data_IF_277942739591
#
_entry.id   IF_277942739591
#
_cell.length_a   1.000
_cell.length_b   1.000
_cell.length_c   1.000
_cell.angle_alpha   90.00
_cell.angle_beta   90.00
_cell.angle_gamma   90.00
#
_symmetry.space_group_name_H-M   'P 1'
#
loop_
_entity.id
_entity.type
_entity.pdbx_description
1 polymer ?
#
# COMPACT_ATOMS: atom_id res chain seq x y z
N UNK A 1 5.90 6.30 1.52
CA UNK A 1 6.19 6.96 2.93
C UNK A 1 7.53 5.67 3.31
N UNK A 2 8.97 6.00 3.43
CA UNK A 2 9.42 4.76 3.98
C UNK A 2 8.94 4.14 5.49
N UNK A 3 8.98 3.28 6.40
CA UNK A 3 8.27 2.76 7.18
C UNK A 3 9.22 3.52 8.43
N UNK A 4 9.94 4.42 8.38
CA UNK A 4 10.05 5.22 9.40
C UNK A 4 9.97 6.96 9.79
N UNK A 5 9.17 7.26 8.90
CA UNK A 5 8.57 8.78 9.06
C UNK A 5 10.00 9.93 8.69
N UNK A 6 10.99 9.39 8.80
CA UNK A 6 12.10 10.06 8.48
C UNK A 6 12.07 11.16 7.08
N UNK A 7 12.33 12.27 7.29
CA UNK A 7 12.28 13.89 6.26
C UNK A 7 13.53 13.08 5.26
N UNK A 8 13.22 13.75 3.85
CA UNK A 8 14.33 13.19 2.69
C UNK A 8 15.54 13.83 2.77
N UNK A 9 15.49 15.02 3.97
CA UNK A 9 16.74 15.72 4.41
C UNK A 9 17.82 13.83 5.30
N UNK A 10 17.26 13.25 6.04
CA UNK A 10 17.68 12.35 7.05
C UNK A 10 18.21 11.05 6.07
N UNK A 11 17.34 10.83 5.05
CA UNK A 11 17.61 9.61 4.31
C UNK A 11 18.66 10.12 3.05
N UNK A 12 18.62 11.44 2.75
CA UNK A 12 20.16 11.61 2.34
C UNK A 12 21.65 11.93 2.98
N UNK A 13 21.66 11.86 4.20
CA UNK A 13 22.42 11.48 5.07
C UNK A 13 22.98 10.14 5.29
N UNK A 14 21.49 9.45 5.63
CA UNK A 14 22.24 7.86 5.58
C UNK A 14 22.89 7.33 4.63
N UNK A 15 22.03 7.66 3.20
CA UNK A 15 22.59 7.32 2.16
C UNK A 15 24.33 8.10 1.72
N UNK A 16 24.92 9.22 2.68
CA UNK A 16 25.54 9.88 1.99
C UNK A 16 25.46 10.31 0.17
N UNK A 17 24.42 10.60 0.30
CA UNK A 17 23.89 10.99 -1.43
C UNK A 17 23.00 12.37 -1.11
N UNK A 18 22.53 12.45 -2.37
CA UNK A 18 21.87 13.90 -2.13
C UNK A 18 20.38 14.11 -2.56
N UNK A 19 20.05 14.54 -1.61
CA UNK A 19 18.27 13.73 -1.71
C UNK A 19 17.63 13.38 -3.23
N UNK A 20 17.92 14.30 -4.03
CA UNK A 20 17.84 14.30 -5.26
C UNK A 20 18.07 13.18 -6.20
N UNK A 21 19.14 11.86 -5.57
CA UNK A 21 19.87 11.35 -6.02
C UNK A 21 19.49 9.53 -5.52
N UNK A 22 18.78 10.04 -3.96
CA UNK A 22 18.14 9.07 -3.40
C UNK A 22 16.66 8.84 -3.99
N UNK A 23 15.95 10.40 -4.41
CA UNK A 23 15.01 10.16 -4.94
C UNK A 23 14.77 9.86 -6.02
N UNK A 24 15.79 9.56 -7.07
CA UNK A 24 15.40 9.17 -8.36
C UNK A 24 16.05 7.80 -8.54
N UNK A 25 16.80 7.09 -7.34
CA UNK A 25 17.15 5.22 -7.21
C UNK A 25 15.29 4.85 -6.60
N UNK A 26 14.98 5.40 -5.74
CA UNK A 26 13.53 5.10 -5.24
C UNK A 26 12.88 5.53 -6.42
N UNK A 27 12.60 6.26 -7.30
CA UNK A 27 11.51 6.07 -8.29
C UNK A 27 12.01 4.82 -9.21
N UNK A 28 13.00 4.54 -9.53
CA UNK A 28 13.71 3.65 -10.49
C UNK A 28 12.91 2.39 -9.83
N UNK A 29 13.99 2.02 -8.67
CA UNK A 29 13.20 0.83 -7.95
C UNK A 29 11.66 0.62 -7.63
N UNK A 30 10.94 1.46 -7.57
CA UNK A 30 9.44 1.82 -7.64
C UNK A 30 8.99 0.96 -8.93
N UNK A 31 9.45 1.68 -9.73
CA UNK A 31 8.95 1.30 -11.23
C UNK A 31 9.16 0.16 -11.59
N UNK A 32 10.07 -0.35 -11.62
CA UNK A 32 10.86 -2.24 -11.36
C UNK A 32 10.11 -2.80 -10.79
N UNK A 33 9.77 -2.80 -9.62
CA UNK A 33 8.83 -3.08 -8.58
C UNK A 33 7.26 -3.35 -9.27
N UNK A 34 6.77 -2.38 -9.35
CA UNK A 34 5.33 -2.28 -10.11
C UNK A 34 5.97 -2.61 -11.53
N UNK A 35 6.97 -3.02 -12.72
CA UNK A 35 6.50 -3.62 -13.45
C UNK A 35 5.60 -5.01 -13.61
N UNK A 36 4.89 -5.38 -14.84
CA UNK A 36 3.87 -6.79 -14.58
C UNK A 36 4.64 -7.64 -14.17
N UNK A 37 5.67 -8.25 -14.54
CA UNK A 37 7.03 -9.30 -14.36
C UNK A 37 7.09 -9.23 -13.12
N UNK A 38 7.53 -8.26 -12.81
CA UNK A 38 7.94 -8.42 -11.10
C UNK A 38 7.01 -8.80 -10.27
N UNK A 39 5.86 -7.98 -10.29
CA UNK A 39 4.74 -7.18 -9.72
C UNK A 39 3.47 -8.90 -9.12
N UNK A 40 3.30 -9.56 -10.80
CA UNK A 40 2.59 -10.46 -11.12
C UNK A 40 2.92 -11.67 -10.94
N UNK A 41 4.49 -12.04 -10.33
CA UNK A 41 5.16 -12.95 -9.64
C UNK A 41 5.53 -13.26 -8.29
N UNK A 42 5.76 -12.07 -7.81
CA UNK A 42 6.37 -11.50 -6.15
C UNK A 42 4.62 -11.16 -5.53
N UNK A 43 3.87 -10.25 -5.92
CA UNK A 43 3.13 -9.29 -5.29
C UNK A 43 1.98 -10.59 -5.32
N UNK A 44 1.13 -11.29 -4.24
CA UNK A 44 0.04 -11.86 -4.63
C UNK A 44 -0.53 -11.64 -3.16
N UNK A 45 -2.09 -11.25 -3.48
CA UNK A 45 -3.13 -10.61 -2.04
C UNK A 45 -3.25 -12.38 -1.48
N UNK A 46 -3.45 -11.74 -0.28
CA UNK A 46 -3.56 -13.54 0.85
C UNK A 46 -5.15 -13.97 0.14
N UNK A 47 -5.20 -15.14 -0.19
CA UNK A 47 -6.26 -16.18 -0.16
C UNK A 47 -7.60 -15.41 0.23
N UNK A 48 -8.90 -15.27 -0.06
CA UNK A 48 -9.97 -15.38 0.45
C UNK A 48 -10.13 -15.45 2.10
N UNK A 49 -9.77 -17.20 2.06
CA UNK A 49 -9.61 -17.83 3.54
C UNK A 49 -8.21 -17.16 4.54
N UNK A 50 -7.36 -16.42 3.95
CA UNK A 50 -6.39 -16.43 4.76
C UNK A 50 -6.44 -15.58 5.85
N UNK A 51 -6.15 -16.10 7.18
CA UNK A 51 -6.35 -16.07 8.54
C UNK A 51 -5.81 -14.65 9.06
N UNK A 52 -6.32 -13.63 9.21
CA UNK A 52 -5.52 -12.19 9.65
C UNK A 52 -4.62 -12.67 10.50
N UNK A 53 -3.29 -11.95 10.35
CA UNK A 53 -2.50 -12.18 10.70
C UNK A 53 -2.53 -12.07 12.42
N UNK A 54 -1.37 -12.65 13.25
CA UNK A 54 -2.02 -12.65 14.61
C UNK A 54 -1.52 -10.65 15.10
N UNK A 55 -0.64 -10.22 14.28
CA UNK A 55 -0.16 -9.05 14.63
C UNK A 55 -1.10 -8.13 14.69
N UNK A 56 -1.99 -8.32 13.33
CA UNK A 56 -3.23 -7.23 13.27
C UNK A 56 -4.61 -7.54 14.48
N UNK A 57 -4.92 -9.01 14.60
CA UNK A 57 -5.74 -9.82 15.15
C UNK A 57 -5.72 -10.02 16.63
N UNK A 58 -4.28 -9.40 17.52
CA UNK A 58 -4.18 -9.76 18.69
C UNK A 58 -4.00 -8.17 19.29
N UNK A 59 -3.51 -7.23 18.53
CA UNK A 59 -3.37 -5.92 18.74
C UNK A 59 -4.98 -4.98 18.77
N UNK A 60 -4.80 -4.79 20.36
CA UNK A 60 -6.27 -3.95 20.45
C UNK A 60 -6.71 -2.62 19.74
N UNK A 61 -5.78 -2.01 19.72
CA UNK A 61 -6.04 -0.96 18.86
C UNK A 61 -6.09 -1.06 17.45
N UNK A 62 -5.93 -2.02 16.75
CA UNK A 62 -6.10 -2.45 15.14
C UNK A 62 -7.35 -3.39 15.21
N UNK A 63 -8.00 -4.18 16.11
CA UNK A 63 -8.91 -5.00 16.13
C UNK A 63 -10.15 -4.48 15.30
N UNK A 64 -10.85 -2.94 16.50
CA UNK A 64 -11.99 -2.28 15.79
C UNK A 64 -11.98 -1.86 14.64
N UNK A 65 -10.63 -1.68 13.84
CA UNK A 65 -10.45 -1.11 12.31
C UNK A 65 -10.88 -2.07 11.57
N UNK A 66 -10.26 -3.01 11.23
CA UNK A 66 -9.75 -4.46 10.85
C UNK A 66 -10.24 -5.61 11.26
N UNK A 67 -11.57 -5.61 11.61
CA UNK A 67 -12.55 -6.82 12.18
C UNK A 67 -12.75 -7.00 10.76
N UNK A 68 -12.51 -8.64 10.26
CA UNK A 68 -13.43 -8.41 8.90
C UNK A 68 -12.52 -7.53 7.65
N UNK A 69 -11.44 -7.34 8.03
CA UNK A 69 -11.08 -6.40 6.91
C UNK A 69 -10.06 -7.45 5.46
N UNK A 70 -10.24 -7.63 4.52
CA UNK A 70 -9.64 -8.78 3.39
C UNK A 70 -8.20 -7.93 3.01
N UNK A 71 -7.84 -6.63 2.91
CA UNK A 71 -7.15 -5.75 2.61
C UNK A 71 -7.61 -4.15 2.62
N UNK A 72 -6.96 -3.42 2.95
CA UNK A 72 -7.03 -2.33 2.92
C UNK A 72 -5.96 -1.65 1.61
N UNK A 73 -7.14 -1.09 0.35
CA UNK A 73 -7.07 -0.02 -0.69
C UNK A 73 -6.52 0.84 -0.05
N UNK A 74 -5.53 1.35 0.38
CA UNK A 74 -5.28 3.15 0.58
C UNK A 74 -4.09 3.06 -0.20
N UNK A 75 -4.03 3.60 -1.17
CA UNK A 75 -2.73 4.02 -2.20
C UNK A 75 -2.91 3.36 -3.54
N UNK A 76 -3.99 3.86 -4.46
CA UNK A 76 -4.14 2.90 -5.57
C UNK A 76 -3.30 3.56 -6.66
N UNK A 77 -2.73 2.52 -6.93
CA UNK A 77 -1.88 1.94 -8.16
C UNK A 77 -2.94 0.98 -8.68
N UNK A 78 -3.87 0.36 -8.12
CA UNK A 78 -4.60 -1.18 -8.39
C UNK A 78 -5.93 -0.12 -9.28
N UNK A 79 -5.99 -0.11 -10.19
CA UNK A 79 -7.49 0.26 -10.72
C UNK A 79 -8.60 -0.98 -10.11
N UNK A 80 -9.66 -0.56 -9.20
CA UNK A 80 -10.79 -1.02 -8.57
C UNK A 80 -11.88 -0.40 -8.69
N UNK A 81 -12.58 -1.51 -10.03
CA UNK A 81 -14.06 -0.71 -10.08
C UNK A 81 -14.53 -2.16 -9.26
N UNK A 82 -15.83 -1.72 -7.96
CA UNK A 82 -16.15 -2.37 -6.98
C UNK A 82 -17.94 -2.67 -7.69
N UNK A 83 -17.99 -4.14 -7.66
CA UNK A 83 -19.47 -4.65 -8.11
C UNK A 83 -20.41 -3.29 -7.39
N UNK A 84 -21.49 -3.61 -8.29
CA UNK A 84 -22.35 -2.45 -7.79
C UNK A 84 -23.43 -3.22 -6.55
N UNK A 85 -23.22 -4.14 -5.79
CA UNK A 85 -22.97 -4.55 -4.88
C UNK A 85 -22.45 -4.24 -3.64
N UNK A 86 -21.02 -3.83 -3.95
CA UNK A 86 -19.86 -3.56 -2.98
C UNK A 86 -19.87 -2.18 -2.80
N UNK A 87 -20.34 -1.28 -4.10
CA UNK A 87 -20.47 0.08 -4.01
C UNK A 87 -20.68 1.00 -2.77
N UNK A 88 -21.86 0.14 -1.73
CA UNK A 88 -22.12 0.92 -0.47
C UNK A 88 -20.87 0.32 0.39
N UNK A 89 -20.11 -0.34 0.50
CA UNK A 89 -19.06 -0.78 1.39
C UNK A 89 -18.11 -0.09 1.01
N UNK A 90 -17.91 0.71 -0.19
CA UNK A 90 -16.86 1.45 -0.85
C UNK A 90 -16.68 2.93 -0.27
N UNK A 91 -15.86 3.31 0.08
CA UNK A 91 -15.69 4.97 0.44
C UNK A 91 -14.89 5.27 -1.06
N UNK A 92 -15.15 5.91 -1.43
CA UNK A 92 -14.92 7.01 -3.06
C UNK A 92 -14.19 8.38 -2.38
N UNK A 93 -13.18 8.03 -1.89
CA UNK A 93 -12.70 9.51 -1.85
C UNK A 93 -12.93 11.11 -2.89
N UNK A 94 -12.97 10.53 -4.31
CA UNK A 94 -13.21 11.47 -4.84
C UNK A 94 -14.85 11.34 -5.22
N UNK A 95 -15.52 12.18 -4.96
CA UNK A 95 -16.93 12.47 -4.92
C UNK A 95 -17.47 12.28 -6.35
N UNK A 96 -18.15 11.54 -7.28
CA UNK A 96 -18.72 11.20 -8.20
C UNK A 96 -18.22 11.87 -9.41
N UNK A 97 -17.37 11.83 -10.46
CA UNK A 97 -17.57 12.21 -11.52
C UNK A 97 -18.22 11.42 -12.30
N UNK A 98 -19.45 11.97 -13.04
CA UNK A 98 -20.60 11.77 -14.08
C UNK A 98 -19.74 11.24 -15.30
#
# INVERSE_FOLDING_TARGET
>A
MCRTGLGVHHIGEWFQHTCTTVSNHFKKILFLLATPQFYSCWVKPPAVNSPVPKEIKDEPKWTPFFHNVIGAIDGTHINCCPSVRDLQLARNWKGGVT
#
